data_IF_744285281680
#
_entry.id   IF_744285281680
#
_cell.length_a   1.000
_cell.length_b   1.000
_cell.length_c   1.000
_cell.angle_alpha   90.00
_cell.angle_beta   90.00
_cell.angle_gamma   90.00
#
_symmetry.space_group_name_H-M   'P 1'
#
loop_
_entity.id
_entity.type
_entity.pdbx_description
1 polymer ?
#
# COMPACT_ATOMS: atom_id res chain seq x y z
N UNK A 1 10.11 2.58 -15.44
CA UNK A 1 8.62 2.82 -14.98
C UNK A 1 8.14 2.12 -13.94
N UNK A 2 7.06 2.71 -12.98
CA UNK A 2 6.35 2.00 -12.00
C UNK A 2 5.42 0.95 -12.42
N UNK A 3 5.05 0.10 -11.90
CA UNK A 3 4.40 -0.97 -12.21
C UNK A 3 2.82 -0.08 -12.06
N UNK A 4 2.07 0.46 -11.02
CA UNK A 4 1.32 1.18 -10.64
C UNK A 4 0.76 1.54 -11.39
N UNK A 5 1.80 2.56 -12.29
CA UNK A 5 1.66 3.78 -13.63
C UNK A 5 1.28 3.08 -14.69
N UNK A 6 2.19 2.16 -14.74
CA UNK A 6 2.35 0.91 -15.89
C UNK A 6 0.68 0.49 -16.14
N UNK A 7 -0.43 -0.09 -14.87
CA UNK A 7 -1.39 -0.70 -15.20
C UNK A 7 -2.19 0.32 -15.30
N UNK A 8 -2.05 1.57 -14.51
CA UNK A 8 -3.28 2.62 -14.39
C UNK A 8 -3.42 2.85 -15.97
N UNK A 9 -1.81 3.36 -16.76
CA UNK A 9 -1.97 3.59 -18.12
C UNK A 9 -2.50 2.51 -18.90
N UNK A 10 -2.32 1.43 -18.88
CA UNK A 10 -3.03 0.46 -20.03
C UNK A 10 -4.66 0.35 -19.90
N UNK A 11 -4.86 0.31 -18.18
CA UNK A 11 -6.28 0.18 -17.66
C UNK A 11 -7.25 1.48 -18.63
N UNK A 12 -6.58 2.70 -18.32
CA UNK A 12 -7.07 4.04 -19.32
C UNK A 12 -7.19 3.95 -20.60
N UNK A 13 -6.22 3.27 -21.21
CA UNK A 13 -6.26 2.98 -22.55
C UNK A 13 -7.22 1.98 -22.87
N UNK A 14 -7.12 0.80 -22.44
CA UNK A 14 -8.60 -0.16 -22.89
C UNK A 14 -10.42 0.56 -22.23
N UNK A 15 -10.18 1.80 -21.42
CA UNK A 15 -11.30 2.19 -21.19
C UNK A 15 -11.51 3.37 -22.58
N UNK A 16 -10.32 3.97 -22.93
CA UNK A 16 -10.81 4.76 -24.20
C UNK A 16 -11.33 3.50 -25.78
N UNK A 17 -10.68 2.79 -26.05
CA UNK A 17 -10.89 2.20 -26.91
C UNK A 17 -12.05 1.12 -26.91
N UNK A 18 -12.35 0.27 -25.57
CA UNK A 18 -13.49 -0.07 -25.68
C UNK A 18 -14.80 0.20 -25.99
N UNK A 19 -15.43 -0.66 -26.91
CA UNK A 19 -17.13 -0.08 -27.46
C UNK A 19 -17.75 0.42 -26.38
N UNK A 20 -18.47 1.34 -26.85
CA UNK A 20 -19.52 1.82 -25.72
C UNK A 20 -20.92 1.06 -25.89
N UNK A 21 -21.01 0.40 -26.44
CA UNK A 21 -22.51 -0.52 -27.07
C UNK A 21 -22.74 -1.90 -26.19
N UNK A 22 -21.17 -2.70 -25.85
CA UNK A 22 -21.28 -3.62 -25.28
C UNK A 22 -20.51 -3.74 -23.69
N UNK A 23 -21.15 -4.34 -22.65
CA UNK A 23 -21.02 -4.65 -20.92
C UNK A 23 -19.49 -4.94 -21.29
N UNK A 24 -18.75 -4.78 -20.52
CA UNK A 24 -17.06 -5.11 -20.04
C UNK A 24 -16.42 -5.37 -18.90
N UNK A 25 -15.75 -6.46 -18.69
CA UNK A 25 -15.23 -6.31 -17.24
C UNK A 25 -13.91 -6.52 -17.21
N UNK A 26 -13.48 -5.69 -15.87
CA UNK A 26 -11.60 -5.36 -15.82
C UNK A 26 -11.35 -5.52 -14.50
N UNK A 27 -10.20 -6.15 -14.59
CA UNK A 27 -9.40 -6.51 -13.29
C UNK A 27 -8.85 -5.93 -13.42
N UNK A 28 -8.26 -5.01 -12.19
CA UNK A 28 -6.75 -4.47 -11.88
C UNK A 28 -6.53 -4.93 -10.52
N UNK A 29 -5.52 -5.32 -10.30
CA UNK A 29 -5.06 -6.10 -9.38
C UNK A 29 -3.14 -5.40 -9.44
N UNK A 30 -3.24 -4.13 -8.09
CA UNK A 30 -1.70 -4.41 -7.45
C UNK A 30 -0.81 -5.08 -6.59
N UNK A 31 -0.24 -5.24 -6.73
CA UNK A 31 0.74 -6.16 -5.88
C UNK A 31 0.98 -5.20 -4.66
N UNK A 32 0.77 -3.83 -4.45
CA UNK A 32 0.77 -2.80 -3.26
C UNK A 32 0.15 -3.00 -2.29
N UNK A 33 0.13 -3.12 -1.15
CA UNK A 33 1.24 -2.63 -0.30
C UNK A 33 2.55 -3.72 -0.07
N UNK A 34 2.08 -5.08 -0.63
CA UNK A 34 3.27 -6.47 -0.34
C UNK A 34 4.58 -5.54 -0.36
N UNK A 35 5.61 -6.38 0.60
CA UNK A 35 7.22 -6.05 0.39
C UNK A 35 7.46 -6.25 -1.20
N UNK A 36 8.24 -5.34 -1.45
CA UNK A 36 9.57 -4.76 -0.79
C UNK A 36 9.29 -3.59 -0.93
N UNK A 37 7.55 -3.14 -0.57
CA UNK A 37 7.46 -1.59 -0.30
C UNK A 37 7.77 -0.58 -1.15
N UNK A 38 8.10 -0.86 -2.03
CA UNK A 38 9.11 0.72 -3.20
C UNK A 38 7.94 1.40 -3.59
N UNK A 39 8.46 2.72 -2.87
CA UNK A 39 7.51 3.62 -3.43
C UNK A 39 7.44 4.11 -4.81
N UNK A 40 6.45 5.08 -5.21
CA UNK A 40 6.78 5.46 -6.38
C UNK A 40 7.88 7.08 -6.44
N UNK A 41 8.60 7.08 -7.06
CA UNK A 41 9.58 8.13 -6.81
C UNK A 41 9.38 9.50 -6.60
N UNK A 42 8.07 9.97 -7.02
CA UNK A 42 6.80 11.07 -6.46
C UNK A 42 7.06 11.15 -5.28
N UNK A 43 6.74 9.86 -4.50
CA UNK A 43 6.21 9.86 -3.18
C UNK A 43 7.46 9.17 -2.17
N UNK A 44 8.38 8.69 -2.48
CA UNK A 44 9.31 8.36 -1.36
C UNK A 44 9.65 9.17 -0.32
N UNK A 45 9.60 10.71 -0.09
CA UNK A 45 9.90 11.46 0.89
C UNK A 45 8.60 11.62 1.41
N UNK A 46 7.38 11.21 1.29
CA UNK A 46 5.88 11.83 1.89
C UNK A 46 5.92 10.95 3.45
N UNK A 47 5.16 11.32 4.01
CA UNK A 47 4.92 10.91 5.47
C UNK A 47 6.61 11.06 6.73
N UNK A 48 7.31 11.77 6.26
CA UNK A 48 8.73 11.79 6.93
C UNK A 48 8.36 11.01 8.81
N UNK A 49 7.56 11.47 9.29
CA UNK A 49 7.30 11.69 10.81
C UNK A 49 6.01 10.63 11.28
N UNK A 50 5.90 9.50 9.74
CA UNK A 50 4.90 8.61 10.48
C UNK A 50 5.50 7.35 10.94
N UNK A 51 4.86 6.73 12.14
CA UNK A 51 5.18 5.44 12.99
C UNK A 51 4.12 4.34 12.71
N UNK A 52 4.37 3.11 13.21
CA UNK A 52 3.35 2.55 13.31
C UNK A 52 2.57 2.99 14.73
N UNK A 53 0.66 2.69 14.41
CA UNK A 53 0.20 2.70 15.96
C UNK A 53 1.06 2.18 16.91
N UNK A 54 1.10 3.03 18.06
CA UNK A 54 1.37 2.36 19.52
C UNK A 54 -0.25 2.43 20.35
N UNK A 55 -0.79 1.26 19.82
CA UNK A 55 -1.79 1.07 20.76
C UNK A 55 -1.56 0.28 21.91
N UNK A 56 -2.50 0.01 23.21
CA UNK A 56 -2.23 -0.31 24.13
C UNK A 56 -1.88 -1.97 23.96
N UNK A 57 -1.86 -2.60 23.16
CA UNK A 57 -1.72 -3.78 22.52
C UNK A 57 -0.21 -3.96 22.00
N UNK A 58 0.62 -2.56 22.10
CA UNK A 58 1.66 -2.48 21.33
C UNK A 58 2.75 -2.83 21.76
N UNK A 59 3.63 -4.07 22.08
CA UNK A 59 5.06 -4.22 22.81
C UNK A 59 4.55 -4.91 23.68
N UNK A 60 3.32 -5.51 24.05
CA UNK A 60 3.32 -6.25 25.48
C UNK A 60 2.72 -7.69 25.07
N UNK A 61 3.47 -8.58 25.73
CA UNK A 61 2.75 -10.10 25.52
C UNK A 61 2.10 -11.09 26.43
N UNK A 62 2.18 -10.11 28.03
CA UNK A 62 1.81 -10.97 29.06
C UNK A 62 0.21 -11.80 29.00
N UNK A 63 -0.56 -10.89 28.67
CA UNK A 63 -1.92 -11.99 28.27
C UNK A 63 -2.18 -12.20 26.41
N UNK A 64 -1.11 -12.50 26.12
CA UNK A 64 -1.29 -13.16 24.83
C UNK A 64 -1.43 -14.60 24.36
N UNK A 65 -2.05 -15.21 23.43
CA UNK A 65 -1.58 -16.76 23.01
C UNK A 65 -0.09 -16.59 23.21
N UNK A 66 -0.13 -18.36 23.88
CA UNK A 66 0.73 -18.69 23.84
C UNK A 66 2.21 -18.99 22.64
N UNK A 67 1.58 -18.74 21.76
CA UNK A 67 3.09 -18.83 20.21
C UNK A 67 3.01 -16.87 20.29
N UNK A 68 2.43 -15.93 20.72
CA UNK A 68 2.80 -14.82 20.73
C UNK A 68 3.88 -14.42 21.86
N UNK A 69 3.89 -15.08 22.99
CA UNK A 69 4.54 -15.28 24.41
C UNK A 69 6.01 -15.77 24.23
N UNK A 70 5.92 -16.53 23.04
CA UNK A 70 7.31 -16.83 22.44
C UNK A 70 8.62 -15.93 22.20
N UNK A 71 7.80 -14.78 21.19
CA UNK A 71 8.78 -13.75 20.97
C UNK A 71 9.30 -12.84 22.13
N UNK A 72 10.22 -12.13 21.55
CA UNK A 72 10.65 -11.32 22.43
C UNK A 72 9.98 -9.77 23.12
N UNK A 73 10.19 -9.59 24.09
CA UNK A 73 9.08 -8.76 24.80
C UNK A 73 9.63 -8.02 25.86
N UNK A 74 10.32 -6.41 25.97
CA UNK A 74 9.91 -5.64 24.90
C UNK A 74 10.72 -6.03 23.40
N UNK A 75 10.16 -5.38 21.91
CA UNK A 75 10.82 -5.40 21.12
C UNK A 75 11.94 -4.23 21.43
N UNK A 76 12.82 -5.26 20.26
CA UNK A 76 14.06 -3.87 20.41
C UNK A 76 14.15 -3.27 19.61
N UNK A 77 15.11 -1.92 19.75
CA UNK A 77 15.17 -1.08 19.45
C UNK A 77 14.98 -0.86 17.80
N UNK A 78 15.94 -1.71 17.19
CA UNK A 78 15.55 -1.83 15.26
C UNK A 78 14.55 -2.71 15.44
N UNK A 79 13.61 -3.63 15.59
CA UNK A 79 12.58 -3.97 15.79
C UNK A 79 11.51 -3.04 15.71
N UNK A 80 11.77 -2.11 16.46
CA UNK A 80 10.46 -1.01 16.49
C UNK A 80 11.25 -0.06 15.20
N UNK A 81 12.21 0.49 15.02
CA UNK A 81 12.73 1.14 13.65
C UNK A 81 12.52 0.60 12.54
N UNK A 82 12.40 -1.20 12.33
CA UNK A 82 12.32 -1.05 10.89
C UNK A 82 10.81 -1.57 10.97
N UNK A 83 9.48 -1.52 12.19
CA UNK A 83 8.16 -1.42 11.70
C UNK A 83 7.89 -0.46 11.32
N UNK A 84 8.60 1.20 12.07
CA UNK A 84 7.83 2.15 11.64
C UNK A 84 8.04 2.37 10.20
N UNK A 85 10.01 1.82 9.48
CA UNK A 85 9.85 1.95 8.41
C UNK A 85 9.13 1.41 7.43
N UNK A 86 8.51 -0.05 7.50
CA UNK A 86 7.74 -0.66 7.01
C UNK A 86 6.18 0.04 6.94
N UNK A 87 5.89 0.34 8.18
CA UNK A 87 4.88 1.12 7.98
C UNK A 87 4.55 2.30 7.31
N UNK A 88 5.78 2.88 7.25
CA UNK A 88 5.86 4.37 6.08
C UNK A 88 5.76 3.96 4.83
N UNK A 89 6.67 3.02 4.25
CA UNK A 89 7.11 2.99 2.96
C UNK A 89 5.54 1.84 2.83
N UNK A 90 4.95 1.44 3.63
CA UNK A 90 3.32 1.17 2.75
C UNK A 90 2.55 2.28 2.47
N UNK A 91 2.15 2.72 3.23
CA UNK A 91 1.41 4.39 3.07
C UNK A 91 2.77 5.14 1.91
N UNK A 92 3.45 4.66 1.75
CA UNK A 92 4.44 5.83 0.23
C UNK A 92 3.63 4.80 -1.04
N UNK A 93 3.72 3.17 -0.75
CA UNK A 93 3.50 2.99 -1.87
C UNK A 93 2.04 2.63 -1.98
N UNK A 94 1.04 2.91 -1.17
CA UNK A 94 -0.23 3.09 -1.36
C UNK A 94 -0.67 4.31 -2.14
N UNK A 95 0.08 5.97 -2.18
CA UNK A 95 -0.29 6.61 -2.90
C UNK A 95 -0.57 6.71 -4.33
N UNK A 96 0.34 5.86 -4.81
CA UNK A 96 0.15 5.42 -6.41
C UNK A 96 -1.22 4.37 -6.81
N UNK A 97 -1.60 3.94 -5.68
CA UNK A 97 -2.84 3.12 -5.57
C UNK A 97 -3.85 4.25 -5.41
N UNK A 98 -3.53 4.94 -4.99
CA UNK A 98 -4.54 6.31 -4.82
C UNK A 98 -4.60 6.66 -6.07
N UNK A 99 -3.71 7.09 -6.78
CA UNK A 99 -4.03 8.23 -8.11
C UNK A 99 -4.43 7.17 -9.19
N UNK A 100 -3.94 6.12 -9.46
CA UNK A 100 -4.55 4.61 -10.09
C UNK A 100 -6.35 4.92 -9.51
N UNK A 101 -6.83 4.67 -9.05
CA UNK A 101 -7.73 4.55 -8.60
C UNK A 101 -8.94 6.10 -8.80
N UNK A 102 -8.39 6.92 -8.23
CA UNK A 102 -8.67 8.69 -9.32
C UNK A 102 -8.99 8.60 -10.81
N UNK A 103 -7.71 8.08 -10.96
CA UNK A 103 -7.80 8.37 -12.49
C UNK A 103 -8.69 7.40 -13.37
N UNK A 104 -8.75 6.18 -12.72
CA UNK A 104 -10.27 5.23 -13.45
C UNK A 104 -11.87 5.91 -13.07
N UNK A 105 -11.63 6.39 -12.03
CA UNK A 105 -12.88 7.20 -11.46
C UNK A 105 -13.51 8.22 -12.29
N UNK A 106 -12.49 9.21 -12.31
CA UNK A 106 -12.65 10.28 -13.49
C UNK A 106 -12.67 9.76 -14.96
N UNK A 107 -12.33 8.89 -15.32
CA UNK A 107 -12.41 7.81 -16.91
C UNK A 107 -14.12 7.49 -16.94
N UNK A 108 -14.57 6.97 -15.89
CA UNK A 108 -15.64 6.77 -16.22
C UNK A 108 -16.56 7.27 -15.75
N UNK A 109 -16.64 8.47 -15.45
CA UNK A 109 -17.64 9.48 -14.90
C UNK A 109 -17.98 10.35 -16.40
N UNK A 110 -16.47 10.32 -16.82
CA UNK A 110 -16.29 11.38 -18.13
C UNK A 110 -17.49 10.92 -19.46
#
# INVERSE_FOLDING_TARGET
>A
DYLTDVLANVSLDFLNYKSNYQPFFMMISTPAPHSPWIAAPQYEKTFPNVTAPRGGNFNVHKDKHWLIRQDKSPMSNSSIQFLDNAFRKRWQTLLSVDDLIEKLLKQLEA
#
